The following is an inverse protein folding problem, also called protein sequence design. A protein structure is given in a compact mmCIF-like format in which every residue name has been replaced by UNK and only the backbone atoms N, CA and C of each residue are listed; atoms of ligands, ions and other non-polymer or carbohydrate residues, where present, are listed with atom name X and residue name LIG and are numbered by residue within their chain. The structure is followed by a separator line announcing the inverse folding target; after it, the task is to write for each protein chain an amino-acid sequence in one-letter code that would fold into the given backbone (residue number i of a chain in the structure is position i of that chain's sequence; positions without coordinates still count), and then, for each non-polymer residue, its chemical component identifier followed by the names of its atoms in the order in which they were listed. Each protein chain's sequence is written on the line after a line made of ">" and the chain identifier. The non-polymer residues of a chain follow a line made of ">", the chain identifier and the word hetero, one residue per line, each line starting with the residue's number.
data_IF_226004299081
#
_entry.id   IF_226004299081
#
_cell.length_a   1.000
_cell.length_b   1.000
_cell.length_c   1.000
_cell.angle_alpha   90.00
_cell.angle_beta   90.00
_cell.angle_gamma   90.00
#
_symmetry.space_group_name_H-M   'P 1'
#
loop_
_entity.id
_entity.type
_entity.pdbx_description
1 polymer ?
#
# COMPACT_ATOMS: atom_id res chain seq x y z
N UNK A 1 21.83 2.59 2.09
CA UNK A 1 22.71 1.76 2.97
C UNK A 1 22.45 0.28 3.49
N UNK A 2 22.17 -0.61 3.08
CA UNK A 2 21.65 -2.43 3.77
C UNK A 2 22.84 -2.89 4.12
N UNK A 3 24.22 -2.35 4.91
CA UNK A 3 25.11 -3.46 5.16
C UNK A 3 24.59 -3.81 6.81
N UNK A 4 23.96 -3.97 7.35
CA UNK A 4 23.36 -4.01 8.74
C UNK A 4 22.46 -5.93 8.96
N UNK A 5 21.74 -5.87 7.94
CA UNK A 5 20.49 -6.91 7.82
C UNK A 5 20.67 -8.48 7.47
N UNK A 6 21.68 -8.17 6.53
CA UNK A 6 22.29 -9.81 5.65
C UNK A 6 23.16 -10.25 7.02
N UNK A 7 23.71 -9.75 7.76
CA UNK A 7 24.45 -10.61 8.68
C UNK A 7 23.98 -11.40 10.02
N UNK A 8 22.78 -10.65 10.33
CA UNK A 8 22.30 -11.14 11.36
C UNK A 8 21.27 -12.58 11.02
N UNK A 9 21.07 -11.99 9.73
CA UNK A 9 20.14 -13.67 9.27
C UNK A 9 21.21 -14.56 9.34
N UNK A 10 22.12 -14.38 8.30
CA UNK A 10 23.19 -15.30 8.30
C UNK A 10 23.86 -16.04 9.24
N UNK A 11 23.92 -14.78 10.40
CA UNK A 11 24.23 -15.62 11.92
C UNK A 11 23.30 -16.68 12.52
N UNK A 12 22.13 -16.27 12.21
CA UNK A 12 20.84 -17.71 12.62
C UNK A 12 20.93 -18.68 11.97
N UNK A 13 21.63 -18.35 10.80
CA UNK A 13 21.12 -19.87 9.80
C UNK A 13 22.59 -20.56 9.92
N UNK A 14 23.53 -19.95 10.23
CA UNK A 14 24.76 -20.76 10.77
C UNK A 14 23.89 -21.85 12.42
N UNK A 15 23.85 -20.48 13.40
CA UNK A 15 22.94 -21.45 14.35
C UNK A 15 22.23 -22.78 14.10
N UNK A 16 21.39 -22.55 12.91
CA UNK A 16 20.17 -23.93 12.89
C UNK A 16 20.90 -24.69 12.19
N UNK A 17 21.93 -24.70 11.22
CA UNK A 17 22.43 -25.52 10.01
C UNK A 17 23.37 -26.05 10.95
N UNK A 18 24.12 -25.80 12.14
CA UNK A 18 25.03 -26.35 12.63
C UNK A 18 24.43 -27.19 13.90
N UNK A 19 23.04 -26.44 14.62
CA UNK A 19 22.37 -27.67 15.71
C UNK A 19 21.97 -28.81 14.90
N UNK A 20 21.28 -28.78 13.15
CA UNK A 20 20.91 -29.70 12.53
C UNK A 20 21.98 -30.60 12.08
N UNK A 21 23.58 -30.26 11.84
CA UNK A 21 24.51 -31.40 11.92
C UNK A 21 24.83 -31.91 13.55
N UNK A 22 23.95 -31.89 14.39
CA UNK A 22 24.46 -32.65 15.78
C UNK A 22 25.08 -31.72 16.47
N UNK A 23 25.54 -30.40 16.37
CA UNK A 23 26.14 -29.71 17.35
C UNK A 23 25.13 -29.65 18.91
N UNK A 24 25.86 -29.68 19.53
CA UNK A 24 25.42 -29.15 20.57
C UNK A 24 25.62 -27.36 20.90
N UNK A 25 24.59 -26.61 21.88
CA UNK A 25 24.30 -25.67 21.76
C UNK A 25 25.20 -24.74 22.44
N UNK A 26 26.43 -25.67 23.57
CA UNK A 26 27.66 -24.86 24.22
C UNK A 26 29.19 -25.08 23.16
N UNK A 27 28.82 -25.60 22.00
CA UNK A 27 29.71 -25.99 20.76
C UNK A 27 29.33 -25.06 19.99
N UNK A 28 27.98 -24.10 19.38
CA UNK A 28 27.95 -23.27 18.62
C UNK A 28 28.01 -22.04 19.19
N UNK A 29 27.71 -21.78 20.85
CA UNK A 29 27.79 -20.42 21.28
C UNK A 29 29.36 -20.43 21.56
N UNK A 30 30.37 -21.23 21.56
CA UNK A 30 31.87 -20.90 22.11
C UNK A 30 32.42 -20.72 20.23
N UNK A 31 31.72 -21.44 19.25
CA UNK A 31 32.11 -21.23 17.95
C UNK A 31 31.61 -19.90 17.31
N UNK A 32 30.10 -19.36 17.01
CA UNK A 32 29.53 -18.25 17.08
C UNK A 32 29.91 -17.27 17.68
N UNK A 33 30.74 -17.40 18.90
CA UNK A 33 30.59 -15.57 19.80
C UNK A 33 29.20 -15.73 20.52
N UNK A 34 28.02 -16.34 20.49
CA UNK A 34 26.78 -15.76 20.91
C UNK A 34 26.91 -17.01 22.09
N UNK A 35 25.35 -16.38 22.66
CA UNK A 35 25.19 -17.03 24.15
C UNK A 35 24.31 -17.91 24.06
N UNK A 36 24.35 -19.03 24.87
CA UNK A 36 23.22 -20.34 24.61
C UNK A 36 21.79 -19.85 24.77
N UNK A 37 21.19 -18.88 25.13
CA UNK A 37 20.15 -18.22 24.77
C UNK A 37 19.74 -17.66 23.69
N UNK A 38 20.75 -17.57 23.04
CA UNK A 38 20.52 -16.59 21.32
C UNK A 38 20.28 -18.08 21.01
N UNK A 39 20.98 -18.95 20.78
CA UNK A 39 21.28 -20.34 20.12
C UNK A 39 19.91 -21.17 20.45
N UNK A 40 19.58 -21.34 21.35
CA UNK A 40 18.28 -21.98 21.83
C UNK A 40 17.08 -21.16 21.48
N UNK A 41 16.66 -20.15 21.66
CA UNK A 41 16.18 -18.89 21.06
C UNK A 41 15.85 -19.09 19.54
N UNK A 42 16.97 -19.25 18.55
CA UNK A 42 17.17 -19.46 17.39
C UNK A 42 16.40 -21.08 16.88
N UNK A 43 17.15 -21.76 17.48
CA UNK A 43 16.54 -23.57 17.53
C UNK A 43 15.38 -23.70 17.38
N UNK A 44 14.33 -22.94 18.50
CA UNK A 44 13.13 -22.75 19.38
C UNK A 44 12.12 -22.02 18.02
N UNK A 45 12.62 -21.26 17.83
CA UNK A 45 12.11 -20.76 16.86
C UNK A 45 12.20 -20.88 15.07
N UNK A 46 12.94 -21.35 14.56
CA UNK A 46 12.98 -22.40 13.56
C UNK A 46 11.89 -23.37 13.44
N UNK A 47 12.12 -24.34 14.21
CA UNK A 47 11.35 -25.31 14.85
C UNK A 47 9.93 -25.12 15.06
N UNK A 48 9.44 -23.78 15.21
CA UNK A 48 8.03 -22.70 15.51
C UNK A 48 7.68 -22.51 14.20
N UNK A 49 8.51 -21.84 13.59
CA UNK A 49 7.98 -20.84 12.44
C UNK A 49 8.55 -20.77 11.15
N UNK A 50 10.01 -21.54 10.86
CA UNK A 50 10.14 -21.72 9.97
C UNK A 50 11.04 -20.77 9.06
N UNK A 51 11.37 -19.84 10.05
CA UNK A 51 11.52 -18.46 9.41
C UNK A 51 12.82 -17.64 9.85
N UNK A 52 13.85 -17.46 9.55
CA UNK A 52 15.43 -16.42 10.42
C UNK A 52 14.76 -14.68 10.16
N UNK A 53 13.86 -14.68 10.17
CA UNK A 53 13.68 -13.28 10.05
C UNK A 53 13.28 -12.36 11.74
N UNK A 54 13.18 -11.35 11.61
CA UNK A 54 12.57 -10.71 12.78
C UNK A 54 11.32 -10.42 13.39
N UNK A 55 11.08 -10.83 13.93
CA UNK A 55 9.18 -10.62 14.39
C UNK A 55 8.79 -9.02 13.85
N UNK A 56 7.86 -8.99 13.41
CA UNK A 56 7.15 -7.68 13.47
C UNK A 56 7.19 -7.32 14.55
N UNK A 57 7.82 -6.24 15.36
CA UNK A 57 7.19 -5.73 16.50
C UNK A 57 6.21 -4.48 16.47
N UNK A 58 5.48 -4.61 17.18
CA UNK A 58 4.19 -3.74 17.34
C UNK A 58 5.21 -2.43 17.93
N UNK A 59 5.02 -1.35 17.15
CA UNK A 59 5.40 -0.06 17.76
C UNK A 59 4.85 0.38 19.18
N UNK A 60 5.21 1.40 19.17
CA UNK A 60 4.69 2.11 20.61
C UNK A 60 3.08 2.19 20.65
N UNK A 61 2.53 2.03 21.20
CA UNK A 61 0.67 1.88 21.71
C UNK A 61 0.22 3.12 21.04
N UNK A 62 -0.76 3.40 20.22
CA UNK A 62 -1.19 4.44 20.09
C UNK A 62 -2.19 5.06 21.39
N UNK A 63 -2.08 6.34 21.43
CA UNK A 63 -2.72 7.07 22.42
C UNK A 63 -4.23 7.13 22.15
N UNK A 64 -4.44 7.05 21.20
CA UNK A 64 -5.93 6.85 21.10
C UNK A 64 -6.66 5.76 20.78
N UNK A 65 -8.01 5.49 21.15
CA UNK A 65 -8.48 3.87 21.04
C UNK A 65 -9.07 4.50 19.46
N UNK A 66 -9.70 3.07 19.36
CA UNK A 66 -10.21 2.94 18.15
C UNK A 66 -11.67 3.47 17.70
N UNK A 67 -12.31 3.62 19.17
CA UNK A 67 -13.09 4.67 19.44
C UNK A 67 -13.47 5.97 19.44
N UNK A 68 -12.51 6.53 20.06
CA UNK A 68 -11.70 7.84 19.61
C UNK A 68 -11.97 8.24 18.17
N UNK A 69 -10.85 7.56 17.61
CA UNK A 69 -10.77 7.79 16.10
C UNK A 69 -12.34 7.99 15.66
N UNK A 70 -12.67 6.99 15.86
CA UNK A 70 -14.40 7.06 15.14
C UNK A 70 -14.78 8.14 15.49
N UNK A 71 -15.40 8.66 16.58
CA UNK A 71 -15.74 9.90 17.23
C UNK A 71 -14.88 11.14 16.28
N UNK A 72 -13.78 11.00 16.54
CA UNK A 72 -13.02 11.99 15.44
C UNK A 72 -13.25 12.47 14.13
N UNK A 73 -13.76 11.12 13.27
CA UNK A 73 -14.36 10.60 11.97
C UNK A 73 -15.99 11.57 12.29
N UNK A 74 -16.20 11.17 12.93
CA UNK A 74 -17.86 11.56 13.22
C UNK A 74 -18.17 13.08 12.98
N UNK A 75 -17.27 13.93 14.26
CA UNK A 75 -17.06 15.09 14.40
C UNK A 75 -16.57 15.98 12.71
N UNK A 76 -15.91 15.26 12.13
CA UNK A 76 -15.30 16.09 10.79
C UNK A 76 -16.26 15.75 9.67
N UNK A 77 -17.14 14.75 9.49
CA UNK A 77 -18.12 14.82 8.67
C UNK A 77 -19.21 15.39 8.97
N UNK A 78 -19.48 15.57 10.46
CA UNK A 78 -20.44 16.69 10.82
C UNK A 78 -20.57 17.83 10.16
N UNK A 79 -19.30 18.51 10.62
CA UNK A 79 -18.73 19.65 10.32
C UNK A 79 -17.35 19.52 9.19
N UNK A 80 -17.37 19.19 7.94
CA UNK A 80 -16.19 19.40 7.31
C UNK A 80 -15.35 20.90 7.45
N UNK A 81 -15.57 21.67 8.13
CA UNK A 81 -15.44 23.03 8.28
C UNK A 81 -14.19 23.27 9.39
N UNK A 82 -14.74 22.70 10.59
CA UNK A 82 -14.24 22.32 11.48
C UNK A 82 -12.30 21.62 11.86
N UNK A 83 -11.94 22.48 12.45
CA UNK A 83 -10.07 22.02 12.68
C UNK A 83 -9.78 21.34 13.83
N UNK A 84 -8.95 20.83 13.43
CA UNK A 84 -8.30 19.52 14.44
C UNK A 84 -8.56 20.01 15.67
N UNK A 85 -8.20 21.07 16.20
CA UNK A 85 -7.95 21.64 17.71
C UNK A 85 -9.14 21.70 18.13
N UNK A 86 -10.47 22.57 16.87
CA UNK A 86 -11.81 22.23 17.70
C UNK A 86 -12.21 20.41 18.22
N UNK A 87 -11.71 19.50 17.56
CA UNK A 87 -12.36 18.18 17.20
C UNK A 87 -12.06 17.90 18.65
N UNK A 88 -10.43 18.14 18.89
CA UNK A 88 -9.61 17.82 19.99
C UNK A 88 -10.58 18.52 21.53
N UNK A 89 -10.82 19.78 21.41
CA UNK A 89 -11.49 19.99 22.55
C UNK A 89 -13.23 19.56 22.66
N UNK A 90 -13.55 19.60 21.59
CA UNK A 90 -15.24 18.88 21.37
C UNK A 90 -15.26 18.01 22.18
N UNK A 91 -14.22 16.95 21.60
CA UNK A 91 -14.54 15.10 22.36
C UNK A 91 -13.22 15.18 23.52
N UNK A 92 -12.43 16.26 23.65
CA UNK A 92 -12.01 16.26 25.16
C UNK A 92 -11.18 15.12 24.68
N UNK A 93 -10.39 15.32 23.68
CA UNK A 93 -9.38 13.84 23.86
C UNK A 93 -8.25 14.35 24.52
N UNK A 94 -7.50 13.54 24.98
CA UNK A 94 -5.95 13.24 25.61
C UNK A 94 -4.87 13.86 24.68
N UNK A 95 -4.71 14.35 23.53
CA UNK A 95 -3.91 13.95 22.58
C UNK A 95 -3.93 15.76 21.87
N UNK A 96 -3.09 16.15 21.51
CA UNK A 96 -2.63 16.91 20.36
C UNK A 96 -3.89 17.34 18.96
N UNK A 97 -4.34 18.25 18.62
CA UNK A 97 -4.70 18.96 17.56
C UNK A 97 -3.76 18.24 16.31
N UNK A 98 -2.87 18.26 16.35
CA UNK A 98 -1.42 17.38 15.26
C UNK A 98 -2.06 15.49 15.05
N UNK A 99 -1.91 14.90 16.69
CA UNK A 99 -2.52 13.60 16.45
C UNK A 99 -3.86 13.61 15.78
N UNK A 100 -4.75 14.12 15.93
CA UNK A 100 -6.46 14.32 15.38
C UNK A 100 -6.06 14.54 13.94
N UNK A 101 -5.26 15.48 13.64
CA UNK A 101 -5.07 15.44 11.99
C UNK A 101 -4.75 14.24 11.45
N UNK A 102 -3.44 13.51 12.19
CA UNK A 102 -3.44 12.27 11.65
C UNK A 102 -3.99 11.09 11.74
N UNK A 103 -5.22 11.29 12.41
CA UNK A 103 -6.14 10.04 12.68
C UNK A 103 -6.81 10.40 11.62
N UNK A 104 -7.55 11.58 11.34
CA UNK A 104 -8.48 12.07 10.32
C UNK A 104 -7.36 12.05 8.63
N UNK A 105 -6.21 11.55 8.34
CA UNK A 105 -5.83 11.23 7.67
C UNK A 105 -5.07 9.77 7.38
N UNK A 106 -5.18 8.89 8.70
CA UNK A 106 -4.98 7.89 8.61
C UNK A 106 -6.12 7.15 8.64
N UNK A 107 -7.37 7.86 8.63
CA UNK A 107 -8.73 6.71 7.93
C UNK A 107 -9.51 7.70 7.04
N UNK A 108 -8.21 8.60 5.92
CA UNK A 108 -8.63 9.31 5.05
C UNK A 108 -8.55 7.80 4.10
N UNK A 109 -9.53 6.64 3.98
CA UNK A 109 -9.87 5.50 3.47
C UNK A 109 -8.89 5.95 1.95
N UNK A 110 -7.91 5.39 1.66
CA UNK A 110 -7.54 5.32 -0.04
C UNK A 110 -8.75 4.40 -0.99
N UNK A 111 -9.57 5.62 -1.58
CA UNK A 111 -10.58 4.93 -2.97
C UNK A 111 -9.80 4.38 -3.66
N UNK A 112 -9.48 2.96 -4.08
CA UNK A 112 -9.18 2.47 -5.23
C UNK A 112 -10.11 2.30 -6.07
N UNK A 113 -9.92 2.39 -7.28
CA UNK A 113 -10.58 2.50 -8.20
C UNK A 113 -9.64 0.89 -9.15
N UNK A 114 -10.77 -0.21 -9.74
CA UNK A 114 -9.99 -1.27 -10.54
C UNK A 114 -11.16 -1.34 -11.64
N UNK A 115 -11.06 -2.40 -12.41
CA UNK A 115 -11.76 -2.75 -13.53
C UNK A 115 -11.96 -4.03 -13.06
N UNK A 116 -13.15 -4.99 -13.32
CA UNK A 116 -13.79 -6.12 -12.77
C UNK A 116 -13.46 -7.06 -14.11
N UNK A 117 -12.01 -7.06 -14.20
CA UNK A 117 -11.21 -8.14 -14.74
C UNK A 117 -11.42 -9.86 -13.70
N UNK A 118 -11.34 -10.78 -14.56
CA UNK A 118 -11.41 -12.16 -13.72
C UNK A 118 -9.89 -11.81 -12.18
N UNK A 119 -8.92 -11.74 -12.77
CA UNK A 119 -7.81 -11.75 -11.68
C UNK A 119 -8.00 -10.59 -10.70
N UNK A 120 -8.98 -9.68 -10.79
CA UNK A 120 -8.65 -8.61 -9.73
C UNK A 120 -10.19 -8.56 -8.90
N UNK A 121 -10.94 -9.82 -9.40
CA UNK A 121 -12.41 -10.20 -8.74
C UNK A 121 -12.29 -11.49 -7.86
N UNK A 122 -10.78 -12.00 -8.58
CA UNK A 122 -10.21 -13.34 -7.77
C UNK A 122 -10.30 -13.68 -6.28
N UNK A 123 -10.56 -14.49 -5.48
CA UNK A 123 -10.64 -15.06 -4.13
C UNK A 123 -9.59 -13.83 -3.41
N UNK A 124 -8.39 -14.70 -3.75
CA UNK A 124 -6.78 -14.21 -3.17
C UNK A 124 -7.23 -12.36 -2.74
N UNK A 125 -7.06 -11.52 -4.41
CA UNK A 125 -7.02 -10.07 -4.24
C UNK A 125 -8.83 -9.50 -3.40
N UNK A 126 -10.12 -10.12 -3.00
CA UNK A 126 -11.00 -9.86 -2.69
C UNK A 126 -10.71 -9.98 -0.90
N UNK A 127 -9.75 -11.22 -0.88
CA UNK A 127 -9.12 -11.39 0.44
C UNK A 127 -8.53 -10.38 0.93
N UNK A 128 -7.38 -10.04 -0.09
CA UNK A 128 -6.53 -9.05 -0.08
C UNK A 128 -7.31 -7.83 1.10
N UNK A 129 -7.79 -7.06 0.04
CA UNK A 129 -8.62 -5.79 0.46
C UNK A 129 -9.38 -6.20 2.03
N UNK A 130 -10.25 -7.43 2.40
CA UNK A 130 -10.75 -7.51 3.21
C UNK A 130 -9.57 -7.21 4.67
N UNK A 131 -8.24 -7.91 4.42
CA UNK A 131 -7.15 -7.76 5.36
C UNK A 131 -6.57 -6.43 5.12
N UNK A 132 -7.06 -5.44 4.75
CA UNK A 132 -6.53 -3.68 4.20
C UNK A 132 -7.69 -2.84 4.08
N UNK A 133 -8.26 -2.82 5.31
CA UNK A 133 -9.49 -1.79 4.97
C UNK A 133 -9.55 -0.32 4.93
N UNK A 134 -7.93 -0.21 4.63
CA UNK A 134 -7.58 1.50 5.14
C UNK A 134 -7.85 1.58 3.16
N UNK A 135 -7.95 0.50 2.55
CA UNK A 135 -7.84 0.86 1.17
C UNK A 135 -9.54 0.17 0.77
N UNK A 136 -9.96 1.60 0.39
CA UNK A 136 -11.53 1.28 -0.20
C UNK A 136 -12.00 0.48 -1.32
N UNK A 137 -12.02 -0.48 -1.73
CA UNK A 137 -12.35 -1.03 -2.91
C UNK A 137 -13.41 0.07 -4.10
N UNK A 138 -13.68 0.56 -4.87
CA UNK A 138 -14.89 1.40 -5.13
C UNK A 138 -16.10 0.49 -5.85
N UNK A 139 -17.25 0.40 -5.85
CA UNK A 139 -17.68 -1.00 -6.90
C UNK A 139 -17.59 0.14 -8.39
N UNK A 140 -17.17 -0.23 -9.12
CA UNK A 140 -17.05 0.12 -10.38
C UNK A 140 -17.66 -0.81 -11.73
N UNK A 141 -18.14 -0.36 -12.98
CA UNK A 141 -19.28 -0.83 -13.39
C UNK A 141 -18.24 -1.85 -14.22
N UNK A 142 -19.07 -3.18 -14.63
CA UNK A 142 -18.91 -3.48 -16.01
C UNK A 142 -18.34 -3.03 -17.28
N UNK A 143 -17.08 -3.03 -17.90
CA UNK A 143 -17.09 -2.35 -19.26
C UNK A 143 -16.75 -0.99 -19.00
N UNK A 144 -16.37 -0.73 -17.66
CA UNK A 144 -16.32 1.55 -17.79
C UNK A 144 -15.17 1.73 -18.62
N UNK A 145 -14.42 1.12 -18.98
CA UNK A 145 -12.73 1.78 -19.76
C UNK A 145 -12.86 3.11 -19.75
N UNK A 146 -13.87 3.66 -20.74
CA UNK A 146 -13.77 5.05 -20.88
C UNK A 146 -13.98 5.89 -20.00
N UNK A 147 -14.61 5.13 -19.07
CA UNK A 147 -14.48 6.62 -17.72
C UNK A 147 -13.51 5.93 -16.89
N UNK A 148 -12.35 5.62 -17.21
CA UNK A 148 -11.37 5.26 -16.02
C UNK A 148 -10.26 6.21 -16.93
N UNK A 149 -10.24 7.44 -15.95
CA UNK A 149 -9.18 8.48 -16.31
C UNK A 149 -7.88 7.78 -16.79
N UNK A 150 -7.03 6.39 -15.70
CA UNK A 150 -6.16 6.39 -16.24
C UNK A 150 -5.99 5.87 -17.95
N UNK A 151 -6.91 5.46 -18.80
CA UNK A 151 -6.78 4.78 -19.69
C UNK A 151 -6.29 6.23 -20.82
N UNK A 152 -6.74 7.96 -20.69
CA UNK A 152 -6.36 8.59 -21.09
C UNK A 152 -4.69 8.83 -20.89
N UNK A 153 -4.56 8.82 -19.71
CA UNK A 153 -2.74 8.83 -19.59
C UNK A 153 -1.87 7.74 -20.46
N UNK A 154 -2.74 6.48 -20.41
CA UNK A 154 -1.79 5.43 -21.10
C UNK A 154 -1.81 5.85 -22.41
N UNK A 155 -3.26 6.45 -23.05
CA UNK A 155 -2.93 6.66 -24.46
C UNK A 155 -2.12 7.96 -24.96
N UNK A 156 -2.06 8.64 -23.77
CA UNK A 156 -0.89 9.57 -23.99
C UNK A 156 0.56 9.08 -24.22
N UNK A 157 1.25 7.91 -23.81
CA UNK A 157 2.22 7.57 -23.31
C UNK A 157 2.23 6.20 -25.10
N UNK A 158 1.21 6.22 -25.35
CA UNK A 158 0.73 4.74 -26.58
C UNK A 158 1.09 5.59 -27.58
N UNK A 159 0.41 7.13 -28.11
CA UNK A 159 0.42 7.53 -29.07
C UNK A 159 2.15 8.78 -29.62
N UNK A 160 2.62 8.41 -28.66
CA UNK A 160 4.24 9.06 -28.71
C UNK A 160 4.77 8.15 -29.25
N UNK A 161 4.39 6.83 -29.34
CA UNK A 161 5.64 5.74 -29.18
C UNK A 161 5.82 5.53 -30.94
N UNK A 162 6.63 4.99 -31.50
CA UNK A 162 7.04 4.45 -32.82
C UNK A 162 7.55 3.37 -32.98
N UNK A 163 6.37 2.55 -33.36
CA UNK A 163 6.72 1.33 -33.65
C UNK A 163 7.80 0.56 -34.98
N UNK A 164 8.16 1.68 -35.89
CA UNK A 164 8.88 1.67 -36.79
C UNK A 164 10.31 1.75 -36.60
N UNK A 165 10.43 2.44 -35.67
CA UNK A 165 12.02 2.65 -35.22
C UNK A 165 12.45 2.04 -34.36
N UNK A 166 11.97 0.73 -33.27
CA UNK A 166 12.49 0.07 -32.38
C UNK A 166 11.43 -1.05 -32.17
N UNK A 167 11.23 -2.21 -32.06
CA UNK A 167 10.01 -2.72 -31.48
C UNK A 167 10.22 -4.13 -30.44
N UNK A 168 11.65 -3.96 -29.64
CA UNK A 168 12.16 -5.05 -28.23
C UNK A 168 11.19 -4.46 -27.54
N UNK A 169 10.85 -5.18 -26.51
CA UNK A 169 10.07 -5.39 -25.14
C UNK A 169 10.73 -4.07 -24.36
N UNK A 170 12.18 -3.91 -24.17
CA UNK A 170 13.19 -3.39 -23.48
C UNK A 170 12.71 -1.91 -23.77
N UNK A 171 13.01 -1.56 -25.40
CA UNK A 171 12.91 -0.35 -25.76
C UNK A 171 11.16 0.67 -25.54
N UNK A 172 10.48 -0.40 -25.47
CA UNK A 172 9.13 -0.21 -25.24
C UNK A 172 8.67 0.29 -24.01
N UNK A 173 9.12 -0.60 -22.81
CA UNK A 173 9.61 -0.52 -21.45
C UNK A 173 9.73 0.90 -21.35
N UNK A 174 11.63 1.34 -21.90
CA UNK A 174 12.45 2.57 -20.99
C UNK A 174 11.19 3.70 -21.91
N UNK A 175 10.75 3.68 -23.19
CA UNK A 175 9.70 4.61 -23.74
C UNK A 175 8.96 4.69 -22.82
N UNK A 176 8.02 3.86 -22.51
CA UNK A 176 6.63 4.23 -21.42
C UNK A 176 7.03 4.65 -19.91
N UNK A 177 8.69 4.25 -19.27
CA UNK A 177 8.70 4.90 -18.14
C UNK A 177 8.94 6.06 -18.59
N UNK A 178 9.94 6.81 -19.54
CA UNK A 178 10.24 8.31 -19.71
C UNK A 178 9.14 9.19 -20.10
N UNK A 179 8.14 8.52 -21.01
CA UNK A 179 6.93 9.58 -21.02
C UNK A 179 6.00 9.64 -19.85
N UNK A 180 5.92 8.53 -18.79
CA UNK A 180 5.56 8.52 -17.71
C UNK A 180 5.96 9.44 -16.72
N UNK A 181 7.63 9.37 -16.59
CA UNK A 181 8.30 10.61 -15.60
C UNK A 181 7.70 12.09 -16.57
N UNK A 182 7.54 12.07 -17.79
CA UNK A 182 7.31 13.58 -18.24
C UNK A 182 6.04 13.65 -18.03
N UNK A 183 4.91 12.99 -18.12
CA UNK A 183 3.39 13.60 -17.38
C UNK A 183 3.20 13.67 -16.13
N UNK A 184 4.30 12.33 -14.73
CA UNK A 184 3.68 12.51 -13.94
C UNK A 184 4.64 14.56 -13.20
N UNK A 185 5.46 14.91 -14.01
CA UNK A 185 5.87 15.93 -13.48
C UNK A 185 4.86 17.40 -14.04
N UNK A 186 4.30 16.81 -15.37
CA UNK A 186 3.39 17.86 -15.87
C UNK A 186 2.05 18.31 -14.13
N UNK A 187 2.20 19.71 -13.80
CA UNK A 187 0.78 20.39 -13.04
C UNK A 187 -0.31 19.80 -13.37
N UNK A 188 -1.15 19.71 -12.36
CA UNK A 188 -2.54 19.60 -12.43
C UNK A 188 -3.04 18.82 -13.49
N UNK A 189 -1.93 18.09 -14.40
CA UNK A 189 -2.65 16.64 -15.43
C UNK A 189 -3.69 15.76 -14.73
N UNK A 190 -3.00 15.26 -13.65
CA UNK A 190 -4.24 13.90 -12.78
C UNK A 190 -5.13 15.06 -12.14
N UNK A 191 -5.09 15.73 -11.79
CA UNK A 191 -6.14 16.74 -11.64
C UNK A 191 -7.88 17.06 -12.55
N UNK A 192 -6.75 17.40 -13.53
CA UNK A 192 -7.81 17.65 -14.49
C UNK A 192 -8.62 16.10 -14.84
N UNK A 193 -8.33 15.27 -14.94
CA UNK A 193 -8.66 14.06 -15.31
C UNK A 193 -9.63 13.53 -14.43
N UNK A 194 -9.06 13.72 -12.38
CA UNK A 194 -10.37 13.19 -11.98
C UNK A 194 -11.66 14.45 -11.90
N UNK A 195 -10.95 16.15 -11.72
CA UNK A 195 -12.32 16.62 -11.82
C UNK A 195 -12.95 16.28 -13.56
N UNK A 196 -12.63 16.05 -14.59
CA UNK A 196 -13.53 15.56 -15.87
C UNK A 196 -14.74 14.45 -15.50
N UNK A 197 -14.43 13.41 -14.20
CA UNK A 197 -15.33 12.56 -14.10
C UNK A 197 -16.73 12.67 -14.05
N UNK A 198 -17.38 14.30 -13.25
CA UNK A 198 -18.49 14.49 -13.57
C UNK A 198 -19.03 14.15 -14.63
N UNK A 199 -18.58 14.83 -15.95
CA UNK A 199 -18.81 15.14 -17.23
C UNK A 199 -18.55 14.15 -18.09
N UNK A 200 -18.03 13.23 -17.18
CA UNK A 200 -18.11 11.54 -17.83
C UNK A 200 -19.36 10.67 -17.55
N UNK A 201 -19.18 11.12 -16.42
CA UNK A 201 -20.86 10.05 -15.60
C UNK A 201 -21.80 10.98 -16.42
N UNK A 202 -21.98 11.91 -16.93
CA UNK A 202 -23.17 12.48 -17.64
C UNK A 202 -23.55 12.04 -19.07
N UNK A 203 -22.03 11.70 -19.34
CA UNK A 203 -22.48 11.35 -21.21
C UNK A 203 -22.88 10.01 -20.89
N UNK A 204 -22.04 9.51 -19.70
CA UNK A 204 -23.03 7.63 -19.60
C UNK A 204 -24.27 7.72 -19.27
N UNK A 205 -24.43 8.72 -18.40
CA UNK A 205 -26.32 8.94 -18.37
C UNK A 205 -27.07 8.89 -19.40
N UNK A 206 -26.33 10.37 -20.47
CA UNK A 206 -27.12 10.62 -21.31
C UNK A 206 -27.05 9.41 -21.89
N UNK A 207 -26.05 8.50 -22.81
CA UNK A 207 -26.29 7.38 -23.54
C UNK A 207 -26.68 6.13 -23.01
N UNK A 208 -27.25 5.95 -21.78
CA UNK A 208 -28.14 5.46 -21.33
C UNK A 208 -26.71 3.81 -21.11
N UNK A 209 -25.70 4.39 -20.78
CA UNK A 209 -24.84 3.11 -20.16
C UNK A 209 -23.84 2.49 -21.47
N UNK A 210 -24.27 3.38 -22.76
CA UNK A 210 -23.95 3.48 -24.40
C UNK A 210 -22.13 4.16 -23.79
N UNK A 211 -21.37 3.56 -25.10
CA UNK A 211 -19.80 4.29 -24.96
C UNK A 211 -19.70 5.38 -25.60
N UNK A 212 -19.28 6.46 -24.46
CA UNK A 212 -18.72 7.99 -24.50
C UNK A 212 -17.78 7.89 -25.41
N UNK A 213 -17.27 9.61 -25.44
CA UNK A 213 -16.46 9.60 -26.42
C UNK A 213 -14.70 9.81 -25.82
N UNK A 214 -14.45 8.76 -24.57
CA UNK A 214 -13.58 9.31 -23.82
C UNK A 214 -12.65 7.79 -23.88
#
# INVERSE_FOLDING_TARGET
>A
MFRGHVNRVALRGRIVGMHESGKTAAEISRELGVTKDTVYLWIRRWQEEGNLTDRRRQGRPRETTNDQDEEIREAAEANPFTNAVAITEDLNLPVSGRTVRRRLHDQERFLFIQDRCPIHTSWIVQRWFREHPEIELMDWPSKGCDMNPIENIWGNIVNTWEPAQERTSHALLEHALREWEILRRKPDLVREHVESMPRRLQQVIEKEGGWTKY
#
